data_IF_389465918958
#
_entry.id   IF_389465918958
#
_cell.length_a   1.000
_cell.length_b   1.000
_cell.length_c   1.000
_cell.angle_alpha   90.00
_cell.angle_beta   90.00
_cell.angle_gamma   90.00
#
_symmetry.space_group_name_H-M   'P 1'
#
loop_
_entity.id
_entity.type
_entity.pdbx_description
1 polymer ?
#
# COMPACT_ATOMS: atom_id res chain seq x y z
N UNK A 1 4.80 -67.30 48.87
CA UNK A 1 3.83 -66.64 48.33
C UNK A 1 4.32 -65.24 49.35
N UNK A 2 4.23 -64.12 48.77
CA UNK A 2 3.87 -62.58 49.25
C UNK A 2 4.87 -61.82 49.55
N UNK A 3 5.53 -60.93 48.12
CA UNK A 3 6.53 -60.15 48.21
C UNK A 3 6.17 -59.14 47.16
N UNK A 4 5.25 -59.12 46.40
CA UNK A 4 4.87 -58.06 44.95
C UNK A 4 3.81 -57.60 45.33
N UNK A 5 3.11 -57.31 46.14
CA UNK A 5 1.86 -55.99 46.34
C UNK A 5 1.62 -55.11 46.88
N UNK A 6 2.85 -54.86 47.47
CA UNK A 6 3.39 -53.49 48.20
C UNK A 6 3.49 -52.11 46.87
N UNK A 7 3.99 -52.18 46.05
CA UNK A 7 4.28 -50.99 44.91
C UNK A 7 3.39 -50.95 43.97
N UNK A 8 2.75 -52.03 44.00
CA UNK A 8 0.99 -51.63 42.61
C UNK A 8 -0.30 -51.28 43.06
N UNK A 9 -0.30 -51.28 44.65
CA UNK A 9 -1.47 -50.28 45.18
C UNK A 9 -0.67 -48.72 45.24
N UNK A 10 0.01 -48.09 45.36
CA UNK A 10 0.12 -46.57 45.62
C UNK A 10 -0.15 -46.26 43.57
N UNK A 11 0.47 -47.06 43.18
CA UNK A 11 0.58 -46.35 41.29
C UNK A 11 -1.21 -46.41 41.15
N UNK A 12 -1.59 -47.92 41.61
CA UNK A 12 -3.29 -47.58 40.91
C UNK A 12 -4.25 -46.42 41.47
N UNK A 13 -3.45 -45.76 42.85
CA UNK A 13 -4.53 -45.13 43.61
C UNK A 13 -4.10 -43.71 42.91
N UNK A 14 -2.88 -43.71 42.29
CA UNK A 14 -1.90 -42.33 41.77
C UNK A 14 -2.89 -42.35 40.28
N UNK A 15 -3.14 -43.62 39.84
CA UNK A 15 -3.79 -43.65 38.80
C UNK A 15 -5.14 -43.22 38.91
N UNK A 16 -5.94 -44.15 39.46
CA UNK A 16 -7.71 -43.81 39.82
C UNK A 16 -7.87 -42.26 40.08
N UNK A 17 -6.62 -41.57 40.88
CA UNK A 17 -6.55 -40.26 41.75
C UNK A 17 -6.42 -39.21 40.07
N UNK A 18 -5.57 -39.72 38.91
CA UNK A 18 -5.38 -38.87 37.88
C UNK A 18 -7.08 -39.15 37.48
N UNK A 19 -7.29 -40.34 37.05
CA UNK A 19 -9.05 -40.32 36.28
C UNK A 19 -9.68 -39.27 37.29
N UNK A 20 -10.16 -39.43 38.16
CA UNK A 20 -11.39 -38.91 38.99
C UNK A 20 -10.82 -37.00 38.64
N UNK A 21 -9.64 -36.75 39.04
CA UNK A 21 -9.41 -35.29 38.46
C UNK A 21 -9.35 -34.98 37.35
N UNK A 22 -9.17 -35.41 36.00
CA UNK A 22 -9.38 -35.86 34.95
C UNK A 22 -11.11 -35.10 34.58
N UNK A 23 -11.66 -36.75 35.18
CA UNK A 23 -13.58 -36.16 34.89
C UNK A 23 -13.77 -35.19 35.53
N UNK A 24 -13.45 -34.83 36.40
CA UNK A 24 -13.62 -33.10 37.36
C UNK A 24 -13.10 -32.01 36.43
N UNK A 25 -12.15 -31.90 35.88
CA UNK A 25 -11.93 -31.16 34.73
C UNK A 25 -12.48 -30.96 33.70
N UNK A 26 -12.99 -32.08 33.20
CA UNK A 26 -13.92 -31.77 31.87
C UNK A 26 -15.31 -31.88 32.35
N UNK A 27 -15.93 -32.30 33.26
CA UNK A 27 -17.10 -31.72 33.37
C UNK A 27 -17.26 -30.33 34.41
N UNK A 28 -16.05 -29.78 34.68
CA UNK A 28 -16.15 -27.98 34.56
C UNK A 28 -15.80 -27.47 33.59
N UNK A 29 -15.51 -28.09 32.62
CA UNK A 29 -14.68 -27.46 30.94
C UNK A 29 -16.21 -27.40 30.51
N UNK A 30 -17.41 -28.49 30.71
CA UNK A 30 -18.74 -28.58 29.90
C UNK A 30 -19.50 -27.46 31.09
N UNK A 31 -19.36 -27.39 32.14
CA UNK A 31 -20.27 -26.93 32.36
C UNK A 31 -19.82 -25.05 32.41
N UNK A 32 -18.41 -24.96 32.15
CA UNK A 32 -18.49 -23.13 32.06
C UNK A 32 -18.05 -23.05 30.05
N UNK A 33 -18.37 -24.16 29.76
CA UNK A 33 -19.08 -24.18 28.14
C UNK A 33 -20.16 -23.67 27.94
N UNK A 34 -20.96 -23.86 28.82
CA UNK A 34 -23.17 -24.28 28.69
C UNK A 34 -23.21 -22.52 29.22
N UNK A 35 -22.39 -22.07 29.93
CA UNK A 35 -22.50 -20.89 31.11
C UNK A 35 -21.99 -20.21 29.92
N UNK A 36 -21.11 -20.22 29.04
CA UNK A 36 -20.36 -19.33 27.81
C UNK A 36 -21.52 -19.38 26.79
N UNK A 37 -21.98 -20.02 26.49
CA UNK A 37 -23.72 -20.42 25.38
C UNK A 37 -24.70 -19.47 26.27
N UNK A 38 -24.93 -19.69 27.31
CA UNK A 38 -25.98 -18.93 28.06
C UNK A 38 -25.49 -17.21 27.78
N UNK A 39 -24.40 -17.17 28.27
CA UNK A 39 -23.94 -15.38 28.23
C UNK A 39 -24.31 -15.04 26.49
N UNK A 40 -24.22 -15.80 25.81
CA UNK A 40 -24.35 -15.55 24.29
C UNK A 40 -25.82 -15.64 24.07
N UNK A 41 -26.21 -15.89 24.94
CA UNK A 41 -27.97 -16.40 24.19
C UNK A 41 -28.60 -15.39 23.36
N UNK A 42 -29.36 -15.54 22.40
CA UNK A 42 -30.10 -14.61 21.22
C UNK A 42 -28.85 -13.48 20.70
N UNK A 43 -27.48 -14.06 20.46
CA UNK A 43 -26.49 -13.59 19.77
C UNK A 43 -26.85 -14.29 18.29
N UNK A 44 -27.16 -13.66 17.03
CA UNK A 44 -27.35 -13.87 15.39
C UNK A 44 -25.96 -13.97 15.39
N UNK A 45 -25.29 -15.36 14.46
CA UNK A 45 -23.67 -15.01 13.51
C UNK A 45 -23.52 -14.23 12.70
N UNK A 46 -22.48 -13.62 12.93
CA UNK A 46 -21.87 -12.33 12.01
C UNK A 46 -22.19 -12.70 10.66
N UNK A 47 -22.60 -11.23 9.97
CA UNK A 47 -23.09 -11.79 8.75
C UNK A 47 -21.11 -10.57 7.27
N UNK A 48 -21.40 -10.89 6.50
CA UNK A 48 -20.49 -9.96 5.45
C UNK A 48 -20.72 -8.28 5.88
N UNK A 49 -19.89 -7.55 6.06
CA UNK A 49 -19.66 -6.19 6.03
C UNK A 49 -19.29 -5.47 4.78
N UNK A 50 -20.22 -4.33 4.56
CA UNK A 50 -20.47 -3.24 3.77
C UNK A 50 -18.68 -3.31 2.73
N UNK A 51 -18.61 -3.30 1.40
CA UNK A 51 -17.57 -2.93 1.21
C UNK A 51 -16.62 -2.05 1.32
N UNK A 52 -17.62 -0.56 1.46
CA UNK A 52 -17.22 0.69 1.48
C UNK A 52 -17.92 0.99 2.44
N UNK A 53 -17.37 2.45 3.31
CA UNK A 53 -18.66 2.87 4.11
C UNK A 53 -19.01 4.42 3.65
N UNK A 54 -18.81 4.67 2.80
CA UNK A 54 -19.53 5.80 1.79
C UNK A 54 -20.48 5.45 0.82
N UNK A 55 -21.45 6.13 1.60
CA UNK A 55 -22.84 5.76 0.78
C UNK A 55 -23.32 6.74 -0.55
N UNK A 56 -23.55 6.58 -1.61
CA UNK A 56 -23.72 7.48 -2.64
C UNK A 56 -25.48 7.53 -2.48
N UNK A 57 -26.15 8.94 -2.51
CA UNK A 57 -26.91 9.39 -1.41
C UNK A 57 -27.99 8.99 -3.22
N UNK A 58 -29.25 7.56 -2.10
CA UNK A 58 -29.87 6.72 -2.97
C UNK A 58 -29.64 5.12 -2.80
N UNK A 59 -28.18 5.09 -2.65
CA UNK A 59 -28.27 3.22 -3.29
C UNK A 59 -27.84 2.89 -1.69
N UNK A 60 -27.90 1.46 -1.37
CA UNK A 60 -27.82 0.66 -0.66
C UNK A 60 -26.87 0.23 -0.84
N UNK A 61 -25.73 0.28 0.21
CA UNK A 61 -24.43 -0.22 -0.01
C UNK A 61 -24.37 -1.86 -0.28
N UNK A 62 -23.24 -1.79 -0.99
CA UNK A 62 -23.06 -2.91 -1.81
C UNK A 62 -22.22 -4.25 -0.91
N UNK A 63 -23.15 -5.48 -0.37
CA UNK A 63 -22.95 -6.38 0.17
C UNK A 63 -23.11 -7.83 -0.61
N UNK A 64 -21.85 -8.60 -0.11
CA UNK A 64 -21.94 -9.48 -0.51
C UNK A 64 -22.84 -10.57 -0.24
N UNK A 65 -23.19 -11.48 -1.23
CA UNK A 65 -23.60 -12.49 -0.89
C UNK A 65 -22.78 -13.24 0.61
N UNK A 66 -22.97 -14.03 1.52
CA UNK A 66 -22.47 -14.57 2.45
C UNK A 66 -21.71 -15.98 2.00
N UNK A 67 -20.53 -16.45 1.98
CA UNK A 67 -20.06 -17.36 1.55
C UNK A 67 -19.98 -18.84 2.91
N UNK A 68 -20.23 -18.01 3.25
CA UNK A 68 -20.63 -19.42 4.58
C UNK A 68 -22.21 -19.25 4.81
N UNK A 69 -23.11 -20.69 4.20
CA UNK A 69 -24.31 -20.73 4.10
C UNK A 69 -24.97 -20.82 5.88
N UNK A 70 -25.69 -20.41 6.34
CA UNK A 70 -26.31 -20.76 8.09
C UNK A 70 -25.99 -22.17 8.58
N UNK A 71 -26.65 -23.20 7.82
CA UNK A 71 -25.85 -24.74 7.99
C UNK A 71 -24.64 -24.74 8.45
N UNK A 72 -23.55 -24.38 7.59
CA UNK A 72 -22.13 -24.12 8.06
C UNK A 72 -21.91 -23.05 8.97
N UNK A 73 -22.22 -22.32 8.75
CA UNK A 73 -22.45 -21.57 10.23
C UNK A 73 -22.43 -21.86 11.72
N UNK A 74 -23.84 -23.20 11.62
CA UNK A 74 -24.43 -23.82 13.00
C UNK A 74 -23.16 -24.53 13.43
N UNK A 75 -22.65 -25.19 11.81
CA UNK A 75 -21.45 -25.98 12.53
C UNK A 75 -20.60 -25.64 13.13
N UNK A 76 -19.95 -24.68 12.72
CA UNK A 76 -18.48 -24.42 12.90
C UNK A 76 -18.84 -22.92 13.66
N UNK A 77 -19.22 -22.31 13.82
CA UNK A 77 -19.35 -21.28 14.83
C UNK A 77 -19.19 -21.58 16.38
N UNK A 78 -19.89 -23.02 16.67
CA UNK A 78 -19.64 -23.02 18.19
C UNK A 78 -18.17 -23.87 18.55
N UNK A 79 -17.17 -23.47 17.34
CA UNK A 79 -15.58 -23.78 17.38
C UNK A 79 -14.78 -22.78 18.68
N UNK A 80 -15.81 -21.21 18.90
CA UNK A 80 -15.77 -20.32 19.73
C UNK A 80 -15.84 -20.43 20.98
N UNK A 81 -16.39 -21.78 21.66
CA UNK A 81 -16.60 -21.90 22.68
C UNK A 81 -15.60 -23.28 23.11
N UNK A 82 -15.25 -23.71 22.44
CA UNK A 82 -13.72 -24.66 22.55
C UNK A 82 -12.72 -24.12 23.69
N UNK A 83 -12.46 -24.95 24.35
CA UNK A 83 -11.37 -24.55 25.80
C UNK A 83 -10.12 -24.31 25.06
N UNK A 84 -9.69 -24.87 23.38
CA UNK A 84 -8.99 -25.53 22.68
C UNK A 84 -8.72 -25.44 21.64
N UNK A 85 -8.90 -24.48 20.12
CA UNK A 85 -9.42 -24.86 19.10
C UNK A 85 -8.35 -26.43 18.25
N UNK A 86 -8.77 -27.13 17.92
CA UNK A 86 -7.79 -27.84 17.01
C UNK A 86 -6.90 -27.55 15.99
N UNK A 87 -5.44 -27.52 15.53
CA UNK A 87 -4.89 -27.17 14.53
C UNK A 87 -5.46 -28.28 13.12
N UNK A 88 -5.98 -29.56 13.57
CA UNK A 88 -6.51 -30.45 12.64
C UNK A 88 -7.85 -30.27 12.31
N UNK A 89 -8.39 -29.47 12.67
CA UNK A 89 -9.98 -28.71 12.24
C UNK A 89 -9.62 -27.55 11.88
N UNK A 90 -8.73 -26.65 11.55
CA UNK A 90 -8.43 -25.64 10.63
C UNK A 90 -8.12 -25.99 9.44
N UNK A 91 -7.23 -27.43 8.95
CA UNK A 91 -6.95 -27.60 7.89
C UNK A 91 -8.39 -27.93 6.88
N UNK A 92 -9.28 -28.01 7.34
CA UNK A 92 -10.70 -28.29 6.93
C UNK A 92 -11.58 -27.48 6.24
N UNK A 93 -10.92 -26.21 7.14
CA UNK A 93 -11.67 -24.70 6.81
C UNK A 93 -11.74 -24.18 5.55
N UNK A 94 -12.35 -23.94 4.43
CA UNK A 94 -11.90 -22.71 3.46
C UNK A 94 -11.67 -21.56 4.43
N UNK A 95 -10.94 -20.29 3.26
CA UNK A 95 -10.64 -19.14 4.05
C UNK A 95 -11.80 -18.81 4.17
N UNK A 96 -13.09 -17.61 3.86
CA UNK A 96 -14.09 -17.48 4.33
C UNK A 96 -14.41 -18.27 5.63
N UNK A 97 -14.89 -19.50 5.69
CA UNK A 97 -14.91 -20.62 6.85
C UNK A 97 -14.17 -19.84 7.51
N UNK A 98 -13.07 -19.78 7.67
CA UNK A 98 -11.64 -19.37 8.94
C UNK A 98 -11.80 -17.80 9.35
N UNK A 99 -12.05 -17.04 8.35
CA UNK A 99 -12.42 -15.70 8.43
C UNK A 99 -13.41 -15.49 9.22
N UNK A 100 -15.08 -16.35 9.11
CA UNK A 100 -15.94 -16.39 9.52
C UNK A 100 -15.78 -16.74 10.99
N UNK A 101 -15.33 -17.55 11.14
CA UNK A 101 -14.76 -18.15 12.83
C UNK A 101 -14.37 -17.22 13.60
N UNK A 102 -13.00 -16.42 12.69
CA UNK A 102 -12.11 -15.51 13.76
C UNK A 102 -13.06 -14.27 14.01
N UNK A 103 -13.77 -13.82 13.32
CA UNK A 103 -14.92 -12.46 13.29
C UNK A 103 -16.37 -12.98 14.24
N UNK A 104 -16.20 -14.40 14.38
CA UNK A 104 -17.60 -14.71 15.36
C UNK A 104 -16.48 -14.47 16.83
N UNK A 105 -15.38 -14.89 17.08
CA UNK A 105 -14.75 -15.22 18.13
C UNK A 105 -14.43 -14.11 18.34
N UNK A 106 -14.16 -12.89 17.54
CA UNK A 106 -13.65 -11.28 17.96
C UNK A 106 -15.17 -10.77 18.18
N UNK A 107 -15.86 -11.06 17.62
CA UNK A 107 -17.77 -10.20 18.12
C UNK A 107 -18.14 -10.86 19.40
N UNK A 108 -18.63 -12.39 19.61
CA UNK A 108 -18.60 -12.93 21.00
C UNK A 108 -17.73 -12.48 22.07
N UNK A 109 -16.51 -12.66 22.12
CA UNK A 109 -15.72 -11.99 23.23
C UNK A 109 -15.81 -10.63 23.07
N UNK A 110 -16.36 -9.45 22.75
CA UNK A 110 -16.88 -8.08 22.57
C UNK A 110 -18.46 -8.49 23.16
N UNK A 111 -19.16 -9.21 23.03
CA UNK A 111 -20.43 -9.09 24.20
C UNK A 111 -20.25 -9.80 25.31
N UNK A 112 -19.45 -11.45 25.23
CA UNK A 112 -19.31 -11.71 26.82
C UNK A 112 -17.94 -12.37 26.32
N UNK A 113 -17.03 -12.26 27.60
CA UNK A 113 -15.49 -12.80 27.95
C UNK A 113 -15.77 -14.70 27.53
N UNK A 114 -15.10 -14.79 25.94
CA UNK A 114 -14.93 -16.14 25.99
C UNK A 114 -13.63 -16.89 26.91
N UNK A 115 -13.30 -17.96 27.18
CA UNK A 115 -12.45 -18.73 28.07
C UNK A 115 -11.58 -18.97 26.62
N UNK A 116 -10.20 -19.15 26.86
CA UNK A 116 -9.56 -19.06 26.05
C UNK A 116 -9.37 -18.56 24.44
N UNK A 117 -10.07 -17.16 24.83
CA UNK A 117 -10.00 -16.53 23.67
C UNK A 117 -8.71 -16.12 23.11
N UNK A 118 -7.58 -15.38 23.85
CA UNK A 118 -6.26 -15.13 23.45
C UNK A 118 -5.73 -16.63 22.85
N UNK A 119 -5.73 -17.54 23.13
CA UNK A 119 -5.37 -18.54 22.85
C UNK A 119 -5.88 -19.00 21.21
N UNK A 120 -7.03 -19.53 21.42
CA UNK A 120 -7.82 -19.82 20.13
C UNK A 120 -7.67 -18.19 18.78
N UNK A 121 -7.73 -16.95 19.39
CA UNK A 121 -7.60 -16.18 18.32
C UNK A 121 -6.51 -16.07 17.93
N UNK A 122 -5.22 -16.56 18.57
CA UNK A 122 -3.47 -16.07 17.80
C UNK A 122 -3.89 -17.58 17.33
N UNK A 123 -4.06 -18.72 17.77
CA UNK A 123 -4.45 -19.93 16.88
C UNK A 123 -5.23 -19.57 15.28
N UNK A 124 -6.36 -19.51 15.27
CA UNK A 124 -6.86 -19.00 13.90
C UNK A 124 -6.28 -17.71 12.92
N UNK A 125 -5.71 -16.62 14.09
CA UNK A 125 -4.92 -15.39 13.43
C UNK A 125 -3.54 -16.22 12.69
N UNK A 126 -2.87 -16.87 13.24
CA UNK A 126 -1.77 -17.72 12.79
C UNK A 126 -1.89 -18.67 11.61
N UNK A 127 -2.95 -19.02 11.87
CA UNK A 127 -3.26 -19.78 10.49
C UNK A 127 -3.53 -19.31 9.65
N UNK A 128 -4.16 -18.51 9.54
CA UNK A 128 -4.79 -17.15 8.57
C UNK A 128 -3.32 -16.52 7.93
N UNK A 129 -2.74 -16.60 8.75
CA UNK A 129 -1.23 -15.30 8.66
C UNK A 129 -0.59 -16.84 7.81
N UNK A 130 0.13 -18.13 8.11
CA UNK A 130 0.25 -18.96 7.51
C UNK A 130 -0.35 -18.91 6.12
N UNK A 131 -1.60 -19.03 5.78
CA UNK A 131 -2.38 -19.03 4.41
C UNK A 131 -2.12 -18.02 3.11
N UNK A 132 -2.04 -16.74 4.03
CA UNK A 132 -1.43 -15.59 3.26
C UNK A 132 0.22 -15.63 3.23
N UNK A 133 0.48 -15.95 3.84
CA UNK A 133 2.53 -16.39 3.71
C UNK A 133 2.63 -17.43 2.83
N UNK A 134 1.89 -18.58 2.73
CA UNK A 134 1.79 -19.36 1.64
C UNK A 134 1.14 -19.66 0.50
N UNK A 135 0.49 -18.44 0.14
CA UNK A 135 0.02 -18.09 -0.97
C UNK A 135 0.76 -17.84 -1.82
N UNK A 136 0.81 -18.75 -3.23
CA UNK A 136 1.88 -18.60 -4.44
C UNK A 136 1.40 -17.16 -5.25
N UNK A 137 0.03 -17.14 -5.10
CA UNK A 137 -0.83 -16.02 -5.46
C UNK A 137 -0.94 -14.95 -4.79
N UNK A 138 -1.33 -13.57 -4.52
CA UNK A 138 -2.50 -12.66 -4.18
C UNK A 138 -2.66 -11.84 -5.02
N UNK A 139 -3.52 -10.97 -4.92
CA UNK A 139 -4.65 -10.32 -5.75
C UNK A 139 -4.50 -9.05 -5.17
N UNK A 140 -3.95 -7.79 -5.61
CA UNK A 140 -4.28 -6.71 -4.63
C UNK A 140 -5.19 -5.69 -5.87
N UNK A 141 -5.71 -4.95 -4.96
CA UNK A 141 -6.90 -3.76 -5.85
C UNK A 141 -5.50 -2.59 -5.96
N UNK A 142 -5.59 -2.20 -7.48
CA UNK A 142 -4.76 -1.18 -7.97
C UNK A 142 -5.78 0.22 -8.66
N UNK A 143 -5.17 1.31 -7.88
CA UNK A 143 -6.16 2.44 -8.46
C UNK A 143 -5.55 2.85 -9.71
N UNK A 144 -6.39 2.72 -10.65
CA UNK A 144 -5.91 3.11 -11.92
C UNK A 144 -5.85 4.53 -11.97
N UNK A 145 -5.83 5.84 -11.27
CA UNK A 145 -5.90 6.48 -11.12
C UNK A 145 -4.53 7.16 -10.55
N UNK A 146 -3.72 6.54 -9.83
CA UNK A 146 -2.66 6.79 -8.89
C UNK A 146 -1.62 5.51 -9.98
N UNK A 147 -1.74 4.76 -10.17
CA UNK A 147 -1.38 3.00 -10.78
C UNK A 147 -0.42 2.57 -9.82
N UNK A 148 -1.00 2.92 -8.13
CA UNK A 148 -0.20 2.05 -7.16
C UNK A 148 -1.29 1.45 -6.75
N UNK A 149 -1.34 0.44 -5.67
CA UNK A 149 -2.14 -0.49 -4.58
C UNK A 149 -3.40 1.08 -3.85
N UNK A 150 -4.37 0.30 -3.92
CA UNK A 150 -5.34 1.45 -3.69
C UNK A 150 -5.63 1.45 -2.24
N UNK A 151 -5.95 2.41 -1.28
CA UNK A 151 -5.35 2.56 -0.24
C UNK A 151 -6.92 3.41 0.53
N UNK A 152 -7.37 2.88 1.53
CA UNK A 152 -8.54 3.29 1.92
C UNK A 152 -8.05 3.58 3.62
N UNK A 153 -8.30 4.52 3.87
CA UNK A 153 -8.36 4.55 5.41
C UNK A 153 -6.78 4.04 6.09
N UNK A 154 -5.94 4.10 4.99
CA UNK A 154 -4.30 3.77 5.09
C UNK A 154 -4.26 2.29 4.92
N UNK A 155 -5.64 1.59 4.59
CA UNK A 155 -5.42 -0.35 4.45
C UNK A 155 -5.29 0.15 2.68
N UNK A 156 -4.21 -1.32 2.08
CA UNK A 156 -4.15 -1.82 1.05
C UNK A 156 -5.25 -3.06 1.32
N UNK A 157 -5.87 -3.30 0.42
CA UNK A 157 -6.87 -4.36 0.32
C UNK A 157 -6.02 -5.93 -0.78
N UNK A 158 -6.13 -6.71 0.22
CA UNK A 158 -5.32 -7.99 -0.58
C UNK A 158 -6.43 -8.79 -0.54
N UNK A 159 -6.60 -10.05 -1.74
CA UNK A 159 -7.40 -11.41 -1.52
C UNK A 159 -6.44 -12.63 -1.75
N UNK A 160 -6.80 -13.44 -1.67
CA UNK A 160 -6.15 -15.08 -2.06
C UNK A 160 -6.77 -15.30 -3.70
N UNK A 161 -8.37 -14.82 -3.46
CA UNK A 161 -8.92 -15.67 -4.82
C UNK A 161 -9.24 -14.02 -5.77
N UNK A 162 -9.13 -14.33 -6.87
CA UNK A 162 -9.21 -13.29 -7.94
C UNK A 162 -10.57 -12.64 -8.24
N UNK A 163 -11.80 -13.78 -8.11
CA UNK A 163 -12.79 -13.77 -8.61
C UNK A 163 -13.48 -12.31 -7.60
N UNK A 164 -13.10 -12.55 -6.23
CA UNK A 164 -13.46 -11.52 -5.16
C UNK A 164 -13.10 -10.56 -5.12
N UNK A 165 -11.55 -10.39 -5.64
CA UNK A 165 -10.99 -8.76 -5.69
C UNK A 165 -11.70 -8.50 -7.32
N UNK A 166 -11.98 -9.10 -8.04
CA UNK A 166 -12.92 -8.29 -9.43
C UNK A 166 -14.17 -8.22 -8.98
N UNK A 167 -14.89 -8.58 -8.39
CA UNK A 167 -16.29 -8.20 -7.91
C UNK A 167 -15.96 -6.76 -6.45
N UNK A 168 -15.17 -7.09 -5.85
CA UNK A 168 -15.09 -5.79 -5.12
C UNK A 168 -14.32 -4.37 -5.95
N UNK A 169 -13.76 -5.01 -6.85
CA UNK A 169 -13.16 -3.56 -7.56
C UNK A 169 -14.52 -2.99 -9.03
N UNK A 170 -15.37 -3.68 -9.21
CA UNK A 170 -16.74 -3.70 -9.50
C UNK A 170 -17.61 -2.81 -8.83
N UNK A 171 -17.45 -3.29 -7.63
CA UNK A 171 -18.81 -2.51 -6.37
C UNK A 171 -17.93 -0.75 -6.50
N UNK A 172 -17.01 -0.81 -5.91
CA UNK A 172 -16.22 0.71 -6.32
C UNK A 172 -16.10 1.21 -7.62
N UNK A 173 -16.50 0.26 -8.54
CA UNK A 173 -16.49 0.65 -9.55
C UNK A 173 -17.71 1.65 -10.05
N UNK A 174 -18.86 1.17 -9.24
CA UNK A 174 -20.45 1.93 -8.82
C UNK A 174 -20.17 3.42 -8.58
N UNK A 175 -19.44 3.54 -7.28
CA UNK A 175 -18.85 4.51 -6.70
C UNK A 175 -17.57 5.50 -7.52
N UNK A 176 -17.30 5.24 -8.71
CA UNK A 176 -16.69 5.86 -9.54
C UNK A 176 -15.42 5.46 -9.57
N UNK A 177 -14.77 4.70 -8.51
CA UNK A 177 -13.63 4.74 -8.20
C UNK A 177 -13.07 3.34 -8.87
N UNK A 178 -12.26 3.77 -10.03
CA UNK A 178 -11.84 3.02 -11.22
C UNK A 178 -10.42 2.13 -10.69
N UNK A 179 -10.73 1.03 -9.99
CA UNK A 179 -9.81 0.03 -9.55
C UNK A 179 -9.30 -1.34 -10.32
N UNK A 180 -8.32 -1.35 -10.60
CA UNK A 180 -8.10 -2.85 -11.43
C UNK A 180 -7.35 -3.72 -10.54
N UNK A 181 -8.14 -5.01 -11.01
CA UNK A 181 -6.83 -6.31 -10.00
C UNK A 181 -5.75 -6.25 -10.55
N UNK A 182 -4.62 -6.61 -9.66
CA UNK A 182 -3.48 -6.90 -10.03
C UNK A 182 -2.69 -8.42 -9.42
N UNK A 183 -2.60 -9.19 -10.75
CA UNK A 183 -2.15 -10.11 -9.94
C UNK A 183 -0.37 -10.43 -9.56
N UNK A 184 -0.27 -10.42 -8.16
CA UNK A 184 1.36 -10.65 -7.55
C UNK A 184 1.42 -11.62 -6.98
N UNK A 185 2.68 -12.58 -7.58
CA UNK A 185 3.50 -13.29 -7.34
C UNK A 185 3.90 -13.45 -5.87
N UNK A 186 3.54 -14.31 -5.11
CA UNK A 186 4.40 -14.49 -4.04
C UNK A 186 6.01 -14.42 -4.55
N UNK A 187 6.60 -15.06 -5.00
CA UNK A 187 7.92 -14.94 -5.45
C UNK A 187 8.08 -14.45 -6.86
N UNK A 188 8.48 -13.45 -7.08
CA UNK A 188 8.95 -12.89 -8.49
C UNK A 188 9.47 -13.51 -9.16
N UNK A 189 9.66 -13.96 -10.71
CA UNK A 189 10.15 -14.76 -11.19
C UNK A 189 11.69 -14.59 -10.96
N UNK A 190 12.15 -15.72 -10.44
CA UNK A 190 13.69 -15.35 -10.67
C UNK A 190 14.39 -14.53 -9.23
N UNK A 191 13.37 -14.20 -7.74
CA UNK A 191 13.56 -14.00 -6.62
C UNK A 191 14.09 -15.27 -5.50
N UNK A 192 14.79 -15.52 -4.62
CA UNK A 192 15.02 -16.54 -3.56
C UNK A 192 14.13 -16.26 -2.59
N UNK A 193 14.05 -17.34 -2.35
CA UNK A 193 12.70 -18.16 -1.45
C UNK A 193 12.57 -17.53 -0.34
N UNK A 194 13.31 -16.15 -0.26
CA UNK A 194 13.07 -14.78 1.13
C UNK A 194 12.12 -13.63 0.29
N UNK A 195 12.19 -13.78 -0.56
CA UNK A 195 11.87 -12.20 -1.02
C UNK A 195 10.24 -12.65 -1.19
N UNK A 196 9.61 -11.72 -0.88
CA UNK A 196 8.14 -11.84 -0.86
C UNK A 196 7.81 -10.68 -1.78
N UNK A 197 8.23 -10.95 -3.31
CA UNK A 197 9.00 -9.33 -3.42
C UNK A 197 7.37 -7.67 -3.58
N UNK A 198 6.29 -8.65 -3.52
CA UNK A 198 4.84 -7.75 -3.35
C UNK A 198 4.85 -7.11 -1.77
N UNK A 199 5.09 -7.96 -0.89
CA UNK A 199 4.63 -7.19 0.46
C UNK A 199 5.84 -6.39 0.51
N UNK A 200 7.67 -6.62 0.57
CA UNK A 200 8.35 -5.37 0.26
C UNK A 200 8.36 -4.35 -0.63
N UNK A 201 8.03 -4.81 -1.34
CA UNK A 201 6.99 -3.33 -2.25
C UNK A 201 6.30 -2.68 -1.29
N UNK A 202 5.68 -2.95 -0.78
CA UNK A 202 4.37 -2.43 0.00
C UNK A 202 5.23 -1.76 0.88
N UNK A 203 6.08 -2.09 1.66
CA UNK A 203 7.20 -1.37 2.25
C UNK A 203 8.27 -0.17 2.10
N UNK A 204 8.63 -0.11 0.42
CA UNK A 204 8.81 1.00 -0.29
C UNK A 204 7.60 2.02 -0.23
N UNK A 205 6.57 1.66 -0.48
CA UNK A 205 5.19 2.64 -0.73
C UNK A 205 4.99 3.25 1.30
N UNK A 206 5.82 2.45 1.96
CA UNK A 206 5.14 3.19 3.27
C UNK A 206 3.20 2.22 3.76
N UNK A 207 2.99 1.27 2.87
CA UNK A 207 2.10 0.56 3.41
C UNK A 207 2.55 -0.74 4.11
N UNK A 208 2.01 -0.37 5.89
CA UNK A 208 2.15 -1.04 6.29
C UNK A 208 0.59 -1.82 7.04
N UNK A 209 -0.35 -1.10 6.78
CA UNK A 209 -1.64 -1.73 7.32
C UNK A 209 -2.06 -2.62 6.38
N UNK A 210 -2.88 -3.78 6.26
CA UNK A 210 -3.52 -4.80 4.91
C UNK A 210 -4.22 -4.81 5.48
N UNK A 211 -5.91 -5.21 4.51
CA UNK A 211 -6.98 -5.81 4.90
C UNK A 211 -6.84 -6.97 3.92
N UNK A 212 -7.20 -8.32 4.48
CA UNK A 212 -7.62 -9.71 3.73
C UNK A 212 -9.32 -9.80 3.55
N UNK A 213 -9.32 -9.75 2.28
CA UNK A 213 -11.13 -10.41 1.54
C UNK A 213 -11.92 -9.30 2.33
N UNK A 214 -11.65 -7.78 1.99
CA UNK A 214 -12.62 -7.29 2.38
C UNK A 214 -13.93 -7.05 1.52
N UNK A 215 -14.98 -7.05 1.97
CA UNK A 215 -16.21 -7.17 0.91
C UNK A 215 -16.97 -8.77 1.28
N UNK A 216 -16.62 -9.38 2.54
CA UNK A 216 -16.97 -10.39 3.16
C UNK A 216 -16.74 -10.69 5.06
N UNK A 217 -15.61 -11.76 5.33
CA UNK A 217 -15.18 -11.58 6.41
C UNK A 217 -13.80 -11.08 5.99
N UNK A 218 -13.59 -10.16 7.11
CA UNK A 218 -11.96 -9.50 6.67
C UNK A 218 -11.34 -9.57 7.98
N UNK A 219 -9.77 -9.77 7.24
CA UNK A 219 -9.16 -9.83 8.73
C UNK A 219 -8.24 -8.32 8.46
N UNK A 220 -7.34 -7.85 9.50
CA UNK A 220 -6.94 -7.00 9.20
C UNK A 220 -5.24 -7.11 9.90
N UNK A 221 -3.93 -6.97 9.10
CA UNK A 221 -2.25 -7.07 9.56
C UNK A 221 -1.49 -6.30 9.17
N UNK A 222 -0.48 -6.18 9.94
CA UNK A 222 0.39 -5.57 9.55
C UNK A 222 1.24 -6.30 8.72
N UNK A 223 1.74 -5.78 7.50
CA UNK A 223 3.14 -5.69 6.48
C UNK A 223 4.16 -6.73 7.35
N UNK A 224 4.35 -6.05 8.36
CA UNK A 224 5.64 -6.48 9.11
C UNK A 224 5.40 -7.85 9.70
N UNK A 225 3.63 -7.96 9.89
CA UNK A 225 3.58 -9.65 10.83
C UNK A 225 3.86 -10.54 9.03
N UNK A 226 3.77 -10.42 8.08
CA UNK A 226 3.61 -11.54 7.27
C UNK A 226 5.18 -11.35 6.57
N UNK A 227 5.79 -10.10 6.55
CA UNK A 227 7.49 -10.04 6.12
C UNK A 227 8.50 -9.54 6.76
N UNK A 228 9.29 -9.76 7.25
CA UNK A 228 10.27 -8.55 7.97
C UNK A 228 10.29 -7.33 7.68
N UNK A 229 10.54 -6.43 7.78
CA UNK A 229 11.31 -5.50 7.15
C UNK A 229 12.81 -5.84 6.78
N UNK A 230 12.88 -5.33 5.24
CA UNK A 230 14.17 -5.60 4.34
C UNK A 230 15.24 -5.04 5.53
N UNK A 231 16.47 -5.80 5.59
CA UNK A 231 17.43 -5.35 6.57
C UNK A 231 18.39 -4.31 5.42
N UNK A 232 18.88 -3.55 5.66
CA UNK A 232 19.42 -2.64 5.08
C UNK A 232 20.83 -2.06 5.98
N UNK A 233 21.56 -2.83 6.99
CA UNK A 233 22.34 -3.08 7.08
C UNK A 233 23.31 -1.05 7.70
N UNK A 234 24.29 -0.82 6.99
CA UNK A 234 24.95 0.73 7.14
C UNK A 234 24.11 1.22 6.27
N UNK A 235 23.64 0.90 5.27
CA UNK A 235 23.28 1.42 3.75
C UNK A 235 21.94 2.39 4.23
N UNK A 236 21.31 2.66 5.34
CA UNK A 236 20.20 2.86 5.29
C UNK A 236 20.45 4.35 6.09
N UNK A 237 21.98 4.76 6.16
CA UNK A 237 22.42 5.68 6.57
C UNK A 237 22.66 6.86 5.25
N UNK A 238 23.15 6.27 4.11
CA UNK A 238 23.72 6.67 2.89
C UNK A 238 22.68 7.40 1.91
N UNK A 239 21.70 6.48 1.66
CA UNK A 239 20.38 6.61 0.89
C UNK A 239 19.26 7.17 1.42
N UNK A 240 18.32 7.97 1.17
CA UNK A 240 17.63 8.53 1.85
C UNK A 240 16.14 7.42 1.44
N UNK A 241 15.27 7.18 2.11
CA UNK A 241 14.22 6.61 1.85
C UNK A 241 12.68 7.05 2.68
N UNK A 242 11.38 8.17 1.74
CA UNK A 242 10.74 8.18 2.50
C UNK A 242 9.17 7.52 2.24
N UNK A 243 9.13 6.41 2.53
CA UNK A 243 7.93 5.24 2.65
C UNK A 243 6.78 6.22 3.34
N UNK A 244 6.72 7.29 4.06
CA UNK A 244 5.63 7.74 4.98
C UNK A 244 5.86 9.38 4.03
N UNK A 245 6.24 9.69 2.89
CA UNK A 245 5.61 10.42 2.19
C UNK A 245 5.08 9.86 1.00
N UNK A 246 5.74 9.03 0.47
CA UNK A 246 4.92 7.62 -0.45
C UNK A 246 3.40 7.69 0.10
N UNK A 247 3.41 6.97 1.08
CA UNK A 247 1.82 6.65 1.32
C UNK A 247 0.93 8.24 1.48
N UNK A 248 1.68 9.24 2.00
CA UNK A 248 0.53 10.24 1.48
C UNK A 248 0.50 10.96 0.50
N UNK A 249 1.35 11.09 -0.35
CA UNK A 249 1.52 11.47 -2.11
C UNK A 249 0.12 10.26 -2.54
N UNK A 250 0.42 8.94 -2.13
CA UNK A 250 -0.70 8.46 -2.83
C UNK A 250 -2.37 8.64 -2.18
N UNK A 251 -2.26 8.72 -0.50
CA UNK A 251 -3.49 9.21 -0.42
C UNK A 251 -4.23 10.35 -0.73
N UNK A 252 -3.40 11.37 -0.75
CA UNK A 252 -3.42 12.47 -1.00
C UNK A 252 -4.16 12.16 -3.22
N UNK A 253 -3.33 11.74 -3.73
CA UNK A 253 -3.66 11.66 -5.21
C UNK A 253 -5.00 10.62 -5.43
N UNK A 254 -5.07 9.56 -4.96
CA UNK A 254 -6.48 8.86 -4.60
C UNK A 254 -7.46 9.68 -4.80
N UNK A 255 -7.40 10.43 -3.77
CA UNK A 255 -8.94 11.72 -3.24
C UNK A 255 -8.86 12.52 -4.09
N UNK A 256 -7.59 13.38 -4.47
CA UNK A 256 -7.58 14.11 -5.30
C UNK A 256 -8.45 14.04 -6.72
N UNK A 257 -7.59 12.86 -7.51
CA UNK A 257 -8.49 11.98 -8.62
C UNK A 257 -9.35 11.59 -8.59
N UNK A 258 -10.33 11.28 -7.36
CA UNK A 258 -11.19 10.98 -7.85
C UNK A 258 -12.64 11.84 -7.81
N UNK A 259 -13.06 11.43 -9.05
CA UNK A 259 -14.34 12.38 -10.05
C UNK A 259 -15.39 12.26 -9.16
N UNK A 260 -15.59 12.12 -7.51
CA UNK A 260 -16.93 12.12 -7.08
C UNK A 260 -16.98 13.49 -6.22
N UNK A 261 -17.93 14.14 -6.15
CA UNK A 261 -18.11 15.03 -5.01
C UNK A 261 -19.06 14.39 -3.78
N UNK A 262 -18.87 14.48 -2.57
CA UNK A 262 -19.31 14.53 -1.38
C UNK A 262 -18.97 15.27 -0.33
N UNK A 263 -19.72 15.16 1.05
CA UNK A 263 -19.98 16.26 1.97
C UNK A 263 -18.71 16.52 2.91
N UNK A 264 -17.80 17.44 2.48
CA UNK A 264 -16.66 17.75 3.15
C UNK A 264 -15.32 17.37 2.30
N UNK A 265 -15.14 16.18 0.85
CA UNK A 265 -14.61 16.59 0.33
C UNK A 265 -13.24 17.64 -0.08
N UNK A 266 -13.64 18.82 -0.21
CA UNK A 266 -12.86 19.96 0.04
C UNK A 266 -12.35 20.09 1.22
N UNK A 267 -12.47 19.79 2.80
CA UNK A 267 -11.72 19.37 3.90
C UNK A 267 -10.82 18.35 3.51
N UNK A 268 -11.29 17.48 3.25
CA UNK A 268 -10.49 16.08 3.37
C UNK A 268 -9.21 15.85 2.50
N UNK A 269 -9.19 16.50 1.02
CA UNK A 269 -8.33 16.65 0.24
C UNK A 269 -7.19 17.95 1.33
N UNK A 270 -7.58 19.01 1.43
CA UNK A 270 -6.84 19.78 2.30
C UNK A 270 -6.27 19.16 3.24
N UNK A 271 -7.25 18.21 4.02
CA UNK A 271 -6.03 17.30 5.23
C UNK A 271 -5.28 16.73 4.19
N UNK A 272 -5.60 16.08 3.35
CA UNK A 272 -4.35 15.20 2.91
C UNK A 272 -3.42 15.78 2.21
N UNK A 273 -2.99 16.69 1.59
CA UNK A 273 -2.47 17.79 0.65
C UNK A 273 -1.54 18.52 2.46
N UNK A 274 -2.03 18.65 3.00
CA UNK A 274 -1.11 19.75 4.22
C UNK A 274 -0.51 18.09 4.76
N UNK A 275 -1.02 17.53 4.93
CA UNK A 275 -0.15 15.78 5.79
C UNK A 275 0.91 15.73 4.85
N UNK A 276 0.61 15.53 3.38
CA UNK A 276 2.25 15.45 2.33
C UNK A 276 2.86 16.19 1.88
N UNK A 277 2.55 17.40 1.88
CA UNK A 277 3.45 18.41 2.22
C UNK A 277 4.42 18.70 3.66
N UNK A 278 3.58 18.42 4.32
CA UNK A 278 4.45 18.60 6.06
C UNK A 278 5.35 17.48 5.92
N UNK A 279 5.35 16.08 4.89
CA UNK A 279 6.20 15.26 5.21
C UNK A 279 7.48 15.84 4.21
N UNK A 280 6.90 15.95 3.00
CA UNK A 280 7.53 16.34 1.91
C UNK A 280 8.86 17.28 2.29
N UNK A 281 8.28 18.48 3.30
CA UNK A 281 9.41 19.47 3.75
C UNK A 281 10.30 18.57 4.97
N UNK A 282 9.73 17.78 5.09
CA UNK A 282 10.87 17.41 5.97
C UNK A 282 11.52 16.01 5.84
N UNK A 283 11.68 15.44 4.50
CA UNK A 283 12.26 14.81 3.68
C UNK A 283 13.67 14.90 3.19
N UNK A 284 14.27 13.98 2.99
CA UNK A 284 15.90 14.08 2.43
C UNK A 284 15.39 13.37 0.70
N UNK A 285 15.94 13.87 -0.01
CA UNK A 285 16.06 13.34 -1.33
C UNK A 285 16.97 13.08 -2.36
N UNK A 286 17.04 11.96 -2.90
CA UNK A 286 17.87 12.25 -4.28
C UNK A 286 17.62 13.07 -5.44
N UNK A 287 19.00 14.03 -5.60
CA UNK A 287 18.94 14.94 -6.56
C UNK A 287 20.06 14.34 -7.55
N UNK A 288 19.57 14.38 -8.87
CA UNK A 288 20.04 14.10 -9.84
C UNK A 288 20.76 14.93 -10.53
N UNK A 289 22.37 15.02 -10.45
CA UNK A 289 23.80 15.80 -10.79
C UNK A 289 24.89 15.55 -11.31
N UNK A 290 25.01 16.07 -12.40
CA UNK A 290 26.63 16.39 -13.13
C UNK A 290 27.08 17.10 -13.02
N UNK A 291 28.63 17.19 -12.31
CA UNK A 291 29.79 17.87 -11.89
C UNK A 291 30.79 17.98 -12.83
N UNK A 292 31.43 19.18 -13.39
CA UNK A 292 32.67 19.34 -13.58
C UNK A 292 33.51 20.08 -12.55
N UNK A 293 34.43 19.83 -12.47
CA UNK A 293 35.98 19.92 -11.10
C UNK A 293 35.72 18.58 -10.14
N UNK A 294 36.54 19.24 -9.07
CA UNK A 294 36.97 17.64 -8.08
C UNK A 294 35.34 18.21 -6.71
N UNK A 295 35.02 16.74 -6.84
CA UNK A 295 33.87 16.57 -5.68
C UNK A 295 34.54 15.53 -5.25
N UNK A 296 34.30 15.81 -3.33
CA UNK A 296 34.32 14.49 -2.49
C UNK A 296 32.90 14.10 -2.32
N UNK A 297 32.41 13.04 -2.32
CA UNK A 297 31.68 12.44 -1.99
C UNK A 297 31.98 11.63 -0.59
N UNK A 298 31.25 12.30 0.60
CA UNK A 298 31.43 12.20 1.79
C UNK A 298 31.00 10.74 2.31
N UNK A 299 30.46 9.97 3.37
CA UNK A 299 30.59 8.39 3.46
C UNK A 299 28.95 8.64 4.24
N UNK A 300 28.39 9.80 4.13
CA UNK A 300 26.60 9.91 4.20
C UNK A 300 26.06 10.22 3.33
N UNK A 301 26.93 10.08 2.05
CA UNK A 301 25.75 10.22 0.27
C UNK A 301 25.91 11.57 0.37
N UNK A 302 26.36 12.69 0.75
CA UNK A 302 26.58 13.97 0.49
C UNK A 302 27.77 14.24 -0.14
N UNK A 303 27.68 14.97 -0.98
CA UNK A 303 28.65 16.00 -2.23
C UNK A 303 29.05 16.98 -1.63
N UNK A 304 30.57 17.42 -1.23
CA UNK A 304 31.41 18.41 -0.70
C UNK A 304 31.54 19.07 -2.17
N UNK A 305 31.31 19.87 -2.80
CA UNK A 305 31.61 20.70 -3.63
C UNK A 305 32.99 22.28 -3.40
N UNK A 306 33.44 22.05 -3.97
CA UNK A 306 34.56 23.37 -3.92
C UNK A 306 33.78 24.20 -4.86
N UNK A 307 34.40 25.81 -4.35
CA UNK A 307 33.87 27.30 -4.97
C UNK A 307 34.23 26.90 -6.13
N UNK A 308 34.82 26.16 -7.25
CA UNK A 308 34.67 25.53 -8.54
C UNK A 308 34.49 24.91 -9.57
N UNK A 309 33.84 24.02 -8.63
CA UNK A 309 32.54 22.73 -8.80
C UNK A 309 31.72 23.67 -9.28
N UNK A 310 31.34 23.32 -11.12
CA UNK A 310 29.90 23.41 -11.63
C UNK A 310 29.13 22.38 -11.52
N UNK A 311 27.57 22.94 -11.00
CA UNK A 311 26.97 21.57 -10.69
C UNK A 311 25.61 21.39 -12.16
N UNK A 312 25.37 20.95 -12.90
CA UNK A 312 24.12 20.71 -13.29
C UNK A 312 23.36 19.60 -13.37
N UNK A 313 21.76 20.54 -13.40
CA UNK A 313 20.54 19.69 -13.03
C UNK A 313 19.88 19.68 -14.04
N UNK A 314 19.45 18.36 -14.23
CA UNK A 314 18.46 18.37 -15.26
C UNK A 314 17.33 18.51 -15.26
N UNK A 315 16.31 19.47 -16.12
CA UNK A 315 15.05 20.00 -16.33
C UNK A 315 13.79 18.78 -17.06
N UNK A 316 13.00 19.03 -16.27
CA UNK A 316 11.79 18.53 -16.66
C UNK A 316 10.61 19.61 -17.73
N UNK A 317 10.41 19.55 -18.77
CA UNK A 317 9.87 20.44 -19.16
C UNK A 317 8.29 19.81 -19.33
N UNK A 318 7.09 20.75 -19.01
CA UNK A 318 5.97 20.47 -19.18
C UNK A 318 4.87 20.92 -20.26
N UNK A 319 4.26 19.64 -20.97
CA UNK A 319 3.64 20.67 -21.98
C UNK A 319 3.34 22.15 -21.92
N UNK A 320 2.93 22.81 -21.12
CA UNK A 320 2.74 23.97 -21.06
C UNK A 320 3.99 24.68 -21.09
N UNK A 321 5.25 24.46 -21.20
CA UNK A 321 6.84 25.18 -21.60
C UNK A 321 6.89 24.70 -20.02
N UNK A 322 6.42 24.79 -18.72
CA UNK A 322 6.95 25.17 -17.46
C UNK A 322 8.27 24.10 -16.81
N UNK A 323 9.17 24.79 -16.40
CA UNK A 323 10.16 23.77 -15.97
C UNK A 323 10.53 22.87 -14.73
N UNK A 324 10.55 22.04 -14.73
CA UNK A 324 10.17 21.12 -13.09
C UNK A 324 11.91 20.77 -12.93
N UNK A 325 12.58 21.10 -11.63
CA UNK A 325 13.92 20.05 -11.05
C UNK A 325 13.67 18.77 -10.74
N UNK A 326 13.67 17.51 -11.00
CA UNK A 326 13.02 16.15 -10.69
C UNK A 326 13.68 16.10 -9.04
N UNK A 327 13.06 14.98 -8.55
CA UNK A 327 14.15 14.65 -6.70
C UNK A 327 13.07 13.52 -6.86
N UNK A 328 14.04 12.91 -5.92
CA UNK A 328 13.69 11.53 -5.70
C UNK A 328 13.49 10.79 -4.10
N UNK A 329 12.42 10.16 -3.69
CA UNK A 329 12.20 9.96 -2.69
C UNK A 329 13.17 8.88 -2.16
N UNK A 330 13.55 7.69 -3.00
CA UNK A 330 14.05 6.79 -2.62
C UNK A 330 15.09 5.98 -4.20
N UNK A 331 16.21 5.28 -3.72
CA UNK A 331 16.95 5.17 -4.93
C UNK A 331 16.22 3.93 -6.12
N UNK A 332 14.83 3.53 -5.37
CA UNK A 332 14.33 2.79 -6.76
C UNK A 332 14.08 3.67 -8.01
N UNK A 333 12.92 5.00 -7.09
CA UNK A 333 12.59 5.74 -8.15
C UNK A 333 13.80 6.58 -8.97
N UNK A 334 14.56 6.76 -8.51
CA UNK A 334 15.87 7.48 -9.20
C UNK A 334 16.66 6.49 -10.14
N UNK A 335 16.32 5.44 -10.20
CA UNK A 335 17.18 4.09 -10.52
C UNK A 335 15.90 4.12 -11.87
N UNK A 336 14.98 4.29 -11.93
CA UNK A 336 14.13 4.27 -13.06
C UNK A 336 14.57 5.42 -14.50
N UNK A 337 15.21 6.21 -14.29
CA UNK A 337 15.04 7.02 -14.91
C UNK A 337 16.55 6.83 -15.44
N UNK A 338 17.41 7.70 -14.09
CA UNK A 338 18.38 8.28 -13.82
C UNK A 338 19.83 7.43 -13.39
N UNK A 339 19.50 5.78 -13.37
CA UNK A 339 20.52 5.04 -13.17
C UNK A 339 21.51 4.52 -14.13
N UNK A 340 21.08 4.93 -15.07
CA UNK A 340 21.81 4.50 -16.38
C UNK A 340 22.25 6.21 -17.50
N UNK A 341 22.46 6.89 -16.99
CA UNK A 341 21.81 8.62 -17.77
C UNK A 341 22.79 9.15 -17.40
N UNK A 342 24.29 8.80 -16.96
CA UNK A 342 25.67 9.44 -16.31
C UNK A 342 25.03 10.36 -15.23
N UNK A 343 24.25 10.49 -14.57
CA UNK A 343 23.91 11.45 -13.51
C UNK A 343 24.25 11.09 -12.19
N UNK A 344 24.77 11.60 -11.41
CA UNK A 344 24.92 10.71 -9.87
C UNK A 344 23.85 11.47 -8.86
N UNK A 345 23.32 10.31 -7.52
CA UNK A 345 22.20 10.72 -6.96
C UNK A 345 23.16 11.14 -5.70
N UNK A 346 22.83 12.86 -5.65
CA UNK A 346 23.72 13.78 -4.48
C UNK A 346 22.28 13.39 -3.25
N UNK A 347 22.74 13.44 -1.99
CA UNK A 347 21.38 13.78 -1.05
C UNK A 347 21.25 15.41 -0.35
N UNK A 348 19.46 15.99 -0.52
CA UNK A 348 19.60 17.12 -0.03
C UNK A 348 18.60 17.29 0.79
N UNK A 349 18.33 18.01 1.38
CA UNK A 349 17.05 18.22 2.37
C UNK A 349 16.43 19.26 1.68
N UNK A 350 15.33 19.25 1.60
CA UNK A 350 13.85 20.19 0.71
C UNK A 350 14.26 21.28 1.30
N UNK A 351 14.76 22.38 2.23
CA UNK A 351 15.39 23.79 2.60
C UNK A 351 16.24 24.01 1.39
N UNK A 352 17.34 22.93 1.12
CA UNK A 352 18.66 22.93 0.24
C UNK A 352 18.12 23.18 -1.58
N UNK A 353 17.68 21.97 -1.29
CA UNK A 353 16.35 22.32 -2.88
C UNK A 353 15.87 22.92 -3.44
N UNK A 354 15.56 23.71 -2.79
CA UNK A 354 14.55 25.17 -3.10
C UNK A 354 15.84 26.59 -3.26
N UNK A 355 16.96 26.40 -3.06
CA UNK A 355 18.03 27.53 -4.14
C UNK A 355 18.51 26.61 -4.98
N UNK A 356 17.85 25.59 -5.34
CA UNK A 356 18.58 25.35 -6.97
C UNK A 356 16.92 25.46 -7.60
N UNK A 357 15.82 25.87 -7.53
CA UNK A 357 14.80 26.01 -8.09
C UNK A 357 14.42 27.11 -8.77
N UNK A 358 15.40 28.35 -8.32
CA UNK A 358 15.83 29.79 -8.57
C UNK A 358 15.22 30.21 -10.11
N UNK A 359 15.48 29.30 -11.02
CA UNK A 359 15.32 29.82 -12.38
C UNK A 359 14.02 28.73 -12.86
N UNK A 360 13.13 28.03 -11.85
CA UNK A 360 12.68 26.98 -12.39
C UNK A 360 11.19 26.94 -11.53
N UNK A 361 10.30 26.42 -12.40
CA UNK A 361 8.91 26.69 -12.23
C UNK A 361 8.31 25.65 -10.94
N UNK A 362 9.02 24.87 -10.64
CA UNK A 362 8.89 24.24 -9.08
C UNK A 362 9.69 22.87 -8.62
N UNK A 363 8.85 22.17 -8.47
CA UNK A 363 10.02 20.78 -8.54
C UNK A 363 9.03 19.52 -8.59
N UNK A 364 9.10 18.71 -8.91
CA UNK A 364 8.39 17.51 -9.28
C UNK A 364 9.23 15.88 -8.49
N UNK A 365 8.42 15.77 -7.58
CA UNK A 365 8.59 14.03 -6.60
C UNK A 365 7.86 13.21 -7.77
N UNK A 366 9.07 12.13 -7.66
CA UNK A 366 9.39 10.68 -8.42
C UNK A 366 8.60 11.24 -9.50
N UNK A 367 9.01 11.50 -10.69
CA UNK A 367 8.22 11.59 -11.84
C UNK A 367 7.72 10.58 -12.85
N UNK A 368 8.47 9.20 -12.28
CA UNK A 368 8.02 8.32 -13.00
C UNK A 368 7.44 7.54 -12.31
N UNK A 369 6.73 8.08 -10.94
CA UNK A 369 5.83 6.75 -10.03
C UNK A 369 4.87 8.39 -9.68
N UNK A 370 4.36 8.64 -8.33
CA UNK A 370 3.22 9.05 -8.09
C UNK A 370 3.24 10.70 -8.45
N UNK A 371 4.67 11.20 -9.21
CA UNK A 371 4.45 12.51 -10.20
C UNK A 371 3.53 14.09 -9.08
N UNK A 372 4.51 13.94 -8.36
CA UNK A 372 3.75 14.97 -7.52
C UNK A 372 4.45 16.56 -8.03
N UNK A 373 3.81 17.46 -9.10
CA UNK A 373 4.73 18.61 -9.39
C UNK A 373 4.16 19.93 -8.10
N UNK A 374 5.14 20.26 -7.34
CA UNK A 374 5.44 21.36 -6.68
C UNK A 374 5.56 22.64 -7.01
N UNK A 375 4.92 23.40 -7.64
CA UNK A 375 4.73 24.82 -8.26
C UNK A 375 5.80 25.53 -7.12
N UNK A 376 6.91 26.40 -7.42
CA UNK A 376 7.52 27.46 -6.77
C UNK A 376 6.74 28.42 -5.80
N UNK A 377 5.40 29.12 -6.09
CA UNK A 377 4.80 29.76 -5.08
C UNK A 377 4.12 28.78 -4.38
N UNK A 378 3.49 27.95 -4.46
CA UNK A 378 3.22 27.12 -3.27
C UNK A 378 4.33 26.68 -2.16
N UNK A 379 5.51 26.25 -2.44
CA UNK A 379 6.72 25.90 -2.03
C UNK A 379 7.30 27.26 -1.19
N UNK A 380 7.39 28.40 -1.39
CA UNK A 380 7.18 29.53 -0.76
C UNK A 380 6.16 29.88 0.28
N UNK A 381 5.52 29.86 -0.29
CA UNK A 381 3.76 29.63 0.71
C UNK A 381 4.34 29.15 1.89
N UNK A 382 4.32 27.67 1.55
CA UNK A 382 4.91 27.11 3.08
C UNK A 382 6.05 26.60 3.47
N UNK A 383 6.82 27.75 3.26
CA UNK A 383 7.97 27.77 3.89
C UNK A 383 7.30 29.36 4.89
N UNK A 384 7.25 30.14 4.14
CA UNK A 384 6.55 31.36 4.94
C UNK A 384 5.37 31.17 5.83
N UNK A 385 4.18 29.93 5.58
CA UNK A 385 3.49 29.68 6.79
C UNK A 385 4.30 29.00 8.22
N UNK A 386 5.77 28.14 7.64
CA UNK A 386 6.01 27.36 9.03
C UNK A 386 7.13 28.18 9.22
N UNK A 387 7.84 28.60 8.87
CA UNK A 387 8.56 29.90 9.69
C UNK A 387 7.38 30.37 10.66
N UNK A 388 6.50 31.29 10.28
CA UNK A 388 5.29 32.15 11.51
C UNK A 388 4.80 31.14 12.00
N UNK A 389 4.85 29.67 11.99
CA UNK A 389 4.15 28.39 13.23
C UNK A 389 5.38 27.94 14.16
N UNK A 390 6.99 28.27 13.67
CA UNK A 390 7.74 27.97 14.42
C UNK A 390 8.24 29.24 15.08
N UNK A 391 7.77 30.43 14.71
CA UNK A 391 8.17 31.63 15.25
C UNK A 391 6.88 31.95 16.75
N UNK A 392 5.96 31.08 16.15
CA UNK A 392 4.49 31.05 17.24
C UNK A 392 5.01 30.25 18.15
N UNK A 393 5.29 29.16 18.24
CA UNK A 393 5.90 27.80 18.85
C UNK A 393 6.71 28.52 20.10
N UNK A 394 8.07 29.07 19.52
CA UNK A 394 9.10 30.18 20.07
C UNK A 394 8.34 31.30 20.92
N UNK A 395 7.42 31.87 20.21
CA UNK A 395 6.76 32.83 21.51
C UNK A 395 5.48 32.60 22.49
N UNK A 396 5.80 30.97 22.80
CA UNK A 396 4.25 30.46 23.68
C UNK A 396 3.23 31.26 22.84
N UNK A 397 2.71 31.38 21.83
CA UNK A 397 1.34 31.70 21.64
C UNK A 397 0.82 30.85 21.01
N UNK A 398 -0.51 30.66 21.46
CA UNK A 398 -1.62 29.76 20.25
C UNK A 398 -1.61 30.41 19.17
N UNK A 399 -1.56 29.74 18.00
CA UNK A 399 -2.49 30.15 16.84
C UNK A 399 -3.61 29.89 17.13
N UNK A 400 -4.88 30.69 16.42
CA UNK A 400 -6.17 29.86 15.89
C UNK A 400 -5.86 29.27 14.80
N UNK A 401 -6.08 28.20 14.39
CA UNK A 401 -6.36 27.14 13.48
C UNK A 401 -7.09 27.79 11.94
N UNK A 402 -7.92 28.69 12.46
CA UNK A 402 -8.51 29.37 11.28
C UNK A 402 -7.07 30.25 10.17
N UNK A 403 -6.33 31.14 10.72
CA UNK A 403 -5.70 31.72 9.96
C UNK A 403 -4.78 31.19 9.11
N UNK A 404 -3.69 29.64 9.27
CA UNK A 404 -3.51 29.28 8.77
C UNK A 404 -3.96 28.40 7.32
N UNK A 405 -5.16 27.69 7.58
CA UNK A 405 -6.58 27.06 6.99
C UNK A 405 -6.61 28.27 5.67
N UNK A 406 -6.90 29.46 5.80
CA UNK A 406 -7.42 30.40 4.98
C UNK A 406 -6.05 31.03 4.19
N UNK A 407 -4.53 31.01 4.28
CA UNK A 407 -3.76 31.39 3.55
C UNK A 407 -3.54 29.89 2.69
N UNK A 408 -3.87 28.54 3.39
CA UNK A 408 -3.89 27.31 2.70
C UNK A 408 -5.05 27.33 1.65
N UNK A 409 -6.01 27.98 1.90
CA UNK A 409 -7.50 28.48 1.02
C UNK A 409 -7.23 29.21 0.13
N UNK A 410 -6.49 29.51 0.05
CA UNK A 410 -5.76 30.69 -1.75
C UNK A 410 -4.94 30.11 -2.70
N UNK A 411 -4.65 28.67 -2.40
CA UNK A 411 -4.16 28.02 -3.35
C UNK A 411 -4.69 26.65 -3.57
N UNK A 412 -5.95 26.45 -3.41
CA UNK A 412 -6.85 25.18 -3.19
C UNK A 412 -6.84 24.55 -4.27
N UNK A 413 -6.74 22.78 -4.19
CA UNK A 413 -6.80 22.04 -4.53
C UNK A 413 -7.49 21.36 -6.11
N UNK A 414 -7.82 22.78 -6.28
CA UNK A 414 -8.95 22.79 -8.01
C UNK A 414 -7.65 22.97 -8.96
N UNK A 415 -6.80 23.55 -9.09
CA UNK A 415 -5.56 23.71 -9.72
C UNK A 415 -4.90 22.84 -10.24
N UNK A 416 -4.58 22.07 -8.67
CA UNK A 416 -3.56 20.60 -9.12
C UNK A 416 -4.18 19.82 -9.39
N UNK A 417 -5.66 19.44 -9.42
CA UNK A 417 -6.28 18.33 -9.90
C UNK A 417 -6.77 18.33 -11.40
N UNK A 418 -6.92 19.51 -11.80
CA UNK A 418 -7.36 19.69 -13.11
C UNK A 418 -5.98 20.10 -14.17
N UNK A 419 -4.98 20.02 -13.74
CA UNK A 419 -3.42 20.30 -14.74
C UNK A 419 -2.76 19.50 -14.39
N UNK A 420 -3.10 18.09 -14.62
CA UNK A 420 -1.90 16.95 -14.58
C UNK A 420 -2.10 16.22 -16.12
N UNK A 421 -1.93 16.93 -16.90
CA UNK A 421 -0.75 16.89 -18.06
C UNK A 421 -0.27 15.39 -17.98
N UNK A 422 -1.08 14.42 -18.88
CA UNK A 422 -0.61 13.75 -19.80
C UNK A 422 1.09 14.27 -20.31
N UNK A 423 1.84 13.40 -20.23
CA UNK A 423 3.03 13.41 -20.75
C UNK A 423 2.60 13.56 -22.23
N UNK A 424 3.42 13.62 -23.02
CA UNK A 424 3.48 13.20 -24.52
C UNK A 424 3.51 11.87 -24.57
N UNK A 425 2.69 10.71 -25.66
CA UNK A 425 3.01 9.45 -25.30
C UNK A 425 4.20 9.67 -26.33
N UNK A 426 5.35 8.91 -26.12
CA UNK A 426 6.24 8.54 -27.06
C UNK A 426 5.82 8.38 -28.59
N UNK A 427 5.62 8.67 -29.26
CA UNK A 427 5.55 8.98 -30.89
C UNK A 427 6.80 7.51 -30.86
N UNK A 428 6.78 6.78 -30.75
CA UNK A 428 7.57 5.86 -31.78
C UNK A 428 7.29 6.56 -33.58
N UNK A 429 8.55 7.16 -33.73
CA UNK A 429 8.69 7.46 -34.98
C UNK A 429 10.28 8.14 -35.47
N UNK A 430 11.08 7.64 -35.33
CA UNK A 430 12.15 8.10 -36.10
C UNK A 430 13.12 6.42 -36.56
N UNK A 431 12.12 5.81 -37.64
CA UNK A 431 13.00 5.32 -38.58
C UNK A 431 11.84 4.49 -39.61
N UNK A 432 11.71 5.83 -40.09
CA UNK A 432 10.64 5.87 -41.57
C UNK A 432 10.96 6.98 -42.53
N UNK A 433 12.16 6.73 -43.09
CA UNK A 433 12.70 7.42 -44.36
C UNK A 433 13.51 5.92 -44.95
N UNK A 434 13.55 5.48 -45.65
CA UNK A 434 12.73 5.65 -46.95
C UNK A 434 12.40 4.08 -47.73
N UNK A 435 11.01 4.19 -48.35
CA UNK A 435 10.79 3.75 -49.53
C UNK A 435 9.19 3.74 -49.44
N UNK A 436 9.47 4.68 -50.52
CA UNK A 436 8.12 5.11 -51.75
C UNK A 436 8.78 4.68 -52.88
N UNK A 437 8.60 3.25 -53.00
CA UNK A 437 7.95 2.97 -54.32
C UNK A 437 6.18 2.98 -54.59
N UNK A 438 5.72 3.91 -55.67
CA UNK A 438 4.16 4.14 -55.23
C UNK A 438 3.46 3.40 -56.43
N UNK A 439 2.34 3.26 -56.79
CA UNK A 439 1.75 3.11 -57.41
C UNK A 439 0.97 1.60 -57.74
N UNK A 440 -0.22 1.34 -57.13
CA UNK A 440 -1.24 0.96 -57.99
C UNK A 440 -1.32 0.55 -59.70
N UNK A 441 -1.85 -0.20 -59.77
CA UNK A 441 -2.28 -1.61 -61.04
C UNK A 441 -2.63 -0.35 -62.42
N UNK A 442 -1.87 -0.17 -63.44
CA UNK A 442 -2.47 -0.60 -64.65
C UNK A 442 -2.07 -1.03 -65.28
N UNK A 443 -2.82 -2.12 -66.11
CA UNK A 443 -1.84 -3.15 -67.33
C UNK A 443 -1.74 -2.77 -68.34
N UNK A 444 -0.67 -3.44 -69.04
CA UNK A 444 -0.98 -3.90 -70.69
C UNK A 444 0.20 -2.72 -71.49
N UNK A 445 0.87 -3.77 -72.35
CA UNK A 445 1.63 -3.70 -73.28
C UNK A 445 3.04 -4.04 -73.41
N UNK A 446 3.85 -4.43 -73.46
CA UNK A 446 4.84 -4.99 -75.09
C UNK A 446 6.35 -4.16 -74.95
N UNK A 447 7.79 -4.39 -74.87
CA UNK A 447 8.70 -4.40 -75.75
C UNK A 447 9.90 -3.51 -75.25
N UNK A 448 11.10 -4.53 -75.44
CA UNK A 448 12.18 -4.10 -75.72
C UNK A 448 13.33 -2.85 -74.45
N UNK A 449 14.39 -3.77 -74.36
CA UNK A 449 15.56 -3.18 -74.31
C UNK A 449 16.35 -1.90 -74.38
N UNK A 450 17.40 -1.64 -73.61
CA UNK A 450 18.39 -1.66 -74.25
C UNK A 450 19.40 -1.16 -72.48
N UNK A 451 20.84 -1.55 -72.66
CA UNK A 451 21.34 -1.33 -71.68
C UNK A 451 22.37 0.32 -71.78
N UNK A 452 23.43 0.28 -71.07
CA UNK A 452 24.00 1.59 -70.96
C UNK A 452 24.30 2.18 -69.39
N UNK A 453 25.38 1.96 -69.26
CA UNK A 453 26.34 2.57 -67.66
C UNK A 453 27.07 4.16 -68.04
N UNK A 454 28.00 4.78 -67.73
CA UNK A 454 27.17 5.62 -66.11
C UNK A 454 28.19 6.70 -66.38
N UNK A 455 28.09 7.62 -65.63
CA UNK A 455 29.17 8.73 -64.67
C UNK A 455 28.16 10.02 -64.25
N UNK A 456 28.36 10.01 -63.62
CA UNK A 456 29.14 10.96 -62.65
C UNK A 456 28.99 11.12 -60.93
#
# INVERSE_FOLDING_TARGET
MGLFDLFGGNKKKEEEAAALAEKRKEEEAIKEKEDQIAAHEGLEWPHPVPISRIRTQGEEPDVFEDPVSQERKDEIGPLIYEEKIGLDTLKFLTLPELLFVLTTLEYYNSKGKLKGFSENHRILYNELLNRVRDAKMIYCLYDDATKFPFIENGFAYIYLEKEIAQQVAAAYGKQYRKLTVKDCPAVPEGAESTDRGFFDYLYYLGIERIIIDNGRYRARFSRSEIVAPPDFGQDQKKAPMNPQLRLAMLDFLSEARWPVKYEKRAQVVQTKEARMVALARAGRYIVPIQHEGPAEMMSDGRIKFNKDTKLRFPVMKTNNGKLFLPIFTDGIEFSKKFGREGFEGAVFRFSDILRFVQDKDGLAINPMGENIMLPKDKMMALEAASRMMAESKNAGKTVNEANAQDIIKRASAEDVADKIIQMPKRTHDADEASEKTNSTQTSDSSVEAADITPEN
#
